data_IF_979015477605
#
_entry.id   IF_979015477605
#
_cell.length_a   1.000
_cell.length_b   1.000
_cell.length_c   1.000
_cell.angle_alpha   90.00
_cell.angle_beta   90.00
_cell.angle_gamma   90.00
#
_symmetry.space_group_name_H-M   'P 1'
#
loop_
_entity.id
_entity.type
_entity.pdbx_description
1 polymer ?
2 non-polymer ?
3 water ?
#
# COMPACT_ATOMS: atom_id res chain seq x y z
N UNK A 5 -10.33 -17.74 -6.44
CA UNK A 5 -9.59 -16.48 -6.56
C UNK A 5 -9.75 -15.58 -5.34
N UNK A 6 -8.64 -15.05 -4.83
CA UNK A 6 -8.62 -14.28 -3.61
C UNK A 6 -8.81 -12.77 -3.85
N UNK A 7 -9.17 -12.37 -5.07
CA UNK A 7 -9.39 -10.97 -5.41
C UNK A 7 -10.88 -10.72 -5.63
N UNK A 8 -11.39 -9.65 -5.04
CA UNK A 8 -12.71 -9.12 -5.31
C UNK A 8 -12.54 -7.81 -6.06
N UNK A 9 -13.12 -7.72 -7.25
CA UNK A 9 -13.10 -6.48 -8.04
C UNK A 9 -14.34 -5.64 -7.74
N UNK A 10 -14.13 -4.32 -7.61
CA UNK A 10 -15.22 -3.37 -7.49
C UNK A 10 -14.90 -2.15 -8.35
N UNK A 11 -15.95 -1.52 -8.89
CA UNK A 11 -15.84 -0.29 -9.66
C UNK A 11 -16.15 0.89 -8.76
N UNK A 12 -15.15 1.72 -8.49
CA UNK A 12 -15.41 2.88 -7.66
C UNK A 12 -14.13 3.44 -7.09
N UNK A 13 -14.31 4.54 -6.36
CA UNK A 13 -13.21 5.22 -5.73
C UNK A 13 -12.91 4.54 -4.40
N UNK A 14 -11.69 4.02 -4.25
CA UNK A 14 -11.25 3.46 -2.98
C UNK A 14 -11.23 4.54 -1.91
N UNK A 15 -11.20 5.79 -2.30
CA UNK A 15 -11.09 6.84 -1.30
C UNK A 15 -12.42 7.34 -0.80
N UNK A 16 -13.53 6.97 -1.45
CA UNK A 16 -14.86 7.19 -0.89
C UNK A 16 -14.93 6.63 0.53
N UNK A 17 -15.39 7.40 1.50
CA UNK A 17 -15.33 6.94 2.89
C UNK A 17 -16.21 5.73 3.12
N UNK A 18 -15.67 4.75 3.82
CA UNK A 18 -16.28 3.45 4.01
C UNK A 18 -16.67 3.26 5.47
N UNK A 19 -17.56 2.30 5.68
CA UNK A 19 -18.19 2.03 6.97
C UNK A 19 -17.41 1.07 7.84
N UNK A 20 -16.15 0.75 7.49
CA UNK A 20 -15.48 -0.36 8.13
C UNK A 20 -13.98 -0.12 8.16
N UNK A 21 -13.34 -0.77 9.14
CA UNK A 21 -11.89 -0.79 9.24
C UNK A 21 -11.29 -1.37 7.98
N UNK A 22 -10.25 -0.71 7.48
CA UNK A 22 -9.62 -1.19 6.26
C UNK A 22 -8.18 -0.71 6.21
N UNK A 23 -7.32 -1.53 5.61
CA UNK A 23 -5.96 -1.16 5.27
C UNK A 23 -5.89 -0.83 3.78
N UNK A 24 -5.58 0.43 3.46
CA UNK A 24 -5.44 0.89 2.07
C UNK A 24 -4.02 0.65 1.59
N UNK A 25 -3.85 -0.29 0.66
CA UNK A 25 -2.55 -0.64 0.12
C UNK A 25 -2.31 0.14 -1.16
N UNK A 26 -1.16 0.81 -1.26
CA UNK A 26 -0.84 1.51 -2.48
C UNK A 26 0.66 1.47 -2.72
N UNK A 27 1.03 1.66 -3.99
CA UNK A 27 2.40 1.49 -4.44
C UNK A 27 3.16 2.81 -4.37
N UNK A 28 4.31 2.80 -3.72
CA UNK A 28 5.01 4.01 -3.35
C UNK A 28 6.41 4.05 -3.94
N UNK A 29 6.93 5.26 -4.07
CA UNK A 29 8.33 5.48 -4.37
C UNK A 29 9.08 5.94 -3.12
N UNK A 30 10.40 5.76 -3.13
CA UNK A 30 11.26 6.06 -1.99
C UNK A 30 11.69 7.52 -1.95
N UNK A 31 11.17 8.35 -2.84
CA UNK A 31 11.63 9.70 -3.09
C UNK A 31 10.88 10.72 -2.26
N UNK A 32 9.98 10.27 -1.39
CA UNK A 32 9.19 11.22 -0.61
C UNK A 32 8.16 11.99 -1.41
N UNK A 33 7.71 11.44 -2.54
CA UNK A 33 6.75 12.12 -3.39
C UNK A 33 5.48 11.27 -3.47
N UNK A 34 4.42 11.72 -2.79
CA UNK A 34 3.05 11.33 -3.08
C UNK A 34 2.51 12.28 -4.15
N UNK A 35 3.14 12.22 -5.32
CA UNK A 35 2.99 13.24 -6.33
C UNK A 35 1.86 13.07 -7.31
N UNK A 36 1.24 11.90 -7.37
CA UNK A 36 0.22 11.68 -8.38
C UNK A 36 -0.77 10.66 -7.92
N UNK A 37 -1.82 10.49 -8.72
CA UNK A 37 -2.74 9.37 -8.57
C UNK A 37 -3.30 9.26 -7.17
N UNK A 38 -3.42 8.01 -6.69
CA UNK A 38 -4.05 7.81 -5.38
C UNK A 38 -3.18 8.40 -4.28
N UNK A 39 -1.85 8.40 -4.49
CA UNK A 39 -0.94 8.93 -3.47
C UNK A 39 -1.17 10.42 -3.25
N UNK A 40 -1.44 11.16 -4.33
CA UNK A 40 -1.73 12.59 -4.21
C UNK A 40 -3.01 12.82 -3.40
N UNK A 41 -4.07 12.05 -3.71
CA UNK A 41 -5.29 12.17 -2.91
C UNK A 41 -5.02 11.86 -1.45
N UNK A 42 -4.22 10.83 -1.18
CA UNK A 42 -3.84 10.53 0.19
C UNK A 42 -3.08 11.68 0.83
N UNK A 43 -2.20 12.33 0.08
CA UNK A 43 -1.45 13.45 0.61
C UNK A 43 -2.36 14.60 1.04
N UNK A 44 -3.46 14.80 0.31
CA UNK A 44 -4.30 15.97 0.52
C UNK A 44 -5.31 15.77 1.63
N UNK A 45 -5.80 14.56 1.83
CA UNK A 45 -6.74 14.36 2.92
C UNK A 45 -6.12 13.80 4.19
N UNK A 46 -4.95 13.16 4.13
CA UNK A 46 -4.25 12.66 5.31
C UNK A 46 -2.84 13.25 5.36
N UNK A 47 -2.72 14.56 5.57
CA UNK A 47 -1.39 15.18 5.52
C UNK A 47 -0.42 14.69 6.61
N UNK A 48 -0.90 14.24 7.77
CA UNK A 48 0.02 13.68 8.77
C UNK A 48 0.58 12.33 8.33
N UNK A 49 -0.21 11.54 7.59
CA UNK A 49 0.32 10.31 7.04
C UNK A 49 1.42 10.58 6.01
N UNK A 50 1.24 11.61 5.17
CA UNK A 50 2.29 11.98 4.23
C UNK A 50 3.59 12.33 4.94
N UNK A 51 3.51 13.13 6.02
CA UNK A 51 4.71 13.50 6.76
C UNK A 51 5.47 12.27 7.27
N UNK A 52 4.75 11.28 7.80
CA UNK A 52 5.37 10.02 8.16
C UNK A 52 6.01 9.34 6.96
N UNK A 53 5.27 9.27 5.85
CA UNK A 53 5.81 8.63 4.66
C UNK A 53 7.09 9.34 4.21
N UNK A 54 7.09 10.66 4.19
CA UNK A 54 8.27 11.39 3.71
C UNK A 54 9.44 11.18 4.66
N UNK A 55 9.17 11.16 5.96
CA UNK A 55 10.22 10.97 6.95
C UNK A 55 10.89 9.62 6.79
N UNK A 56 10.08 8.56 6.60
CA UNK A 56 10.67 7.24 6.43
C UNK A 56 11.47 7.16 5.12
N UNK A 57 11.04 7.90 4.09
CA UNK A 57 11.83 7.99 2.86
C UNK A 57 13.13 8.73 3.12
N UNK A 58 13.07 9.85 3.83
CA UNK A 58 14.28 10.56 4.24
C UNK A 58 15.24 9.64 4.99
N UNK A 59 14.70 8.84 5.91
CA UNK A 59 15.56 8.04 6.78
C UNK A 59 16.27 6.94 6.01
N UNK A 60 15.55 6.24 5.14
CA UNK A 60 16.06 5.01 4.53
C UNK A 60 16.34 5.12 3.05
N UNK A 61 15.69 6.04 2.34
CA UNK A 61 15.73 6.06 0.88
C UNK A 61 15.34 4.73 0.25
N UNK A 62 16.14 4.31 -0.73
CA UNK A 62 15.88 3.09 -1.47
C UNK A 62 16.25 1.83 -0.70
N UNK A 63 16.73 1.95 0.54
CA UNK A 63 16.76 0.77 1.40
C UNK A 63 15.35 0.27 1.71
N UNK A 64 14.33 1.00 1.29
CA UNK A 64 12.96 0.62 1.56
C UNK A 64 12.42 -0.33 0.50
N UNK A 65 13.09 -0.45 -0.65
CA UNK A 65 12.56 -1.25 -1.75
C UNK A 65 12.18 -2.65 -1.28
N UNK A 66 10.99 -3.09 -1.64
CA UNK A 66 10.55 -4.41 -1.23
C UNK A 66 10.09 -4.47 0.20
N UNK A 67 10.04 -3.34 0.89
CA UNK A 67 9.56 -3.27 2.26
C UNK A 67 8.21 -2.56 2.27
N UNK A 68 7.61 -2.61 3.44
CA UNK A 68 6.25 -2.15 3.69
C UNK A 68 6.22 -1.34 4.97
N UNK A 69 5.45 -0.26 4.96
CA UNK A 69 5.31 0.63 6.11
C UNK A 69 3.83 0.89 6.32
N UNK A 70 3.35 0.72 7.56
CA UNK A 70 1.95 0.87 7.89
C UNK A 70 1.74 2.22 8.56
N UNK A 71 0.88 3.05 7.99
CA UNK A 71 0.69 4.36 8.56
C UNK A 71 -0.75 4.55 8.97
N UNK A 72 -1.00 5.12 10.15
CA UNK A 72 -2.36 5.55 10.46
C UNK A 72 -2.76 6.64 9.49
N UNK A 73 -4.06 6.75 9.24
CA UNK A 73 -4.56 7.94 8.55
C UNK A 73 -4.59 9.15 9.48
N UNK A 74 -4.55 8.92 10.80
CA UNK A 74 -4.65 9.92 11.87
C UNK A 74 -6.06 10.48 11.95
N UNK A 75 -6.65 10.78 10.80
CA UNK A 75 -7.95 11.44 10.75
C UNK A 75 -9.11 10.47 10.66
N UNK A 76 -8.83 9.18 10.56
CA UNK A 76 -9.87 8.17 10.55
C UNK A 76 -9.26 6.91 11.16
N UNK A 77 -9.70 6.54 12.36
CA UNK A 77 -9.12 5.37 13.03
C UNK A 77 -9.52 4.04 12.39
N UNK A 78 -10.51 4.04 11.49
CA UNK A 78 -10.85 2.84 10.72
C UNK A 78 -9.94 2.63 9.52
N UNK A 79 -9.01 3.53 9.25
CA UNK A 79 -8.27 3.50 7.99
C UNK A 79 -6.76 3.58 8.26
N UNK A 80 -6.05 2.50 7.95
CA UNK A 80 -4.60 2.49 7.92
C UNK A 80 -4.12 2.57 6.47
N UNK A 81 -2.95 3.18 6.27
CA UNK A 81 -2.32 3.29 4.96
C UNK A 81 -1.10 2.38 4.94
N UNK A 82 -1.05 1.50 3.95
CA UNK A 82 0.05 0.55 3.78
C UNK A 82 0.84 0.90 2.52
N UNK A 83 2.10 1.30 2.70
CA UNK A 83 2.95 1.72 1.59
C UNK A 83 3.83 0.54 1.17
N UNK A 84 3.61 0.04 -0.05
CA UNK A 84 4.52 -0.93 -0.69
C UNK A 84 5.60 -0.14 -1.42
N UNK A 85 6.83 -0.21 -0.93
CA UNK A 85 7.92 0.49 -1.58
C UNK A 85 8.42 -0.35 -2.74
N UNK A 86 8.04 0.04 -3.97
CA UNK A 86 8.37 -0.72 -5.17
C UNK A 86 9.20 0.03 -6.19
N UNK A 87 9.37 1.34 -6.04
CA UNK A 87 10.21 2.08 -6.96
C UNK A 87 11.02 3.12 -6.20
N UNK A 88 12.22 3.40 -6.69
CA UNK A 88 13.02 4.47 -6.11
C UNK A 88 12.40 5.83 -6.42
N UNK A 89 12.09 6.10 -7.68
CA UNK A 89 11.49 7.37 -8.06
C UNK A 89 10.09 7.13 -8.60
N UNK A 90 9.26 8.17 -8.50
CA UNK A 90 7.92 8.15 -9.05
C UNK A 90 7.91 8.64 -10.48
N UNK A 91 6.69 8.85 -10.99
CA UNK A 91 6.43 9.34 -12.34
C UNK A 91 7.10 8.49 -13.41
N UNK A 92 7.56 9.17 -14.47
CA UNK A 92 8.17 8.48 -15.60
C UNK A 92 9.58 7.99 -15.31
N UNK A 93 10.16 8.38 -14.17
CA UNK A 93 11.40 7.87 -13.64
C UNK A 93 11.23 6.59 -12.85
N UNK A 94 10.09 5.92 -12.95
CA UNK A 94 9.86 4.69 -12.20
C UNK A 94 10.83 3.58 -12.64
N UNK A 95 11.01 2.60 -11.76
CA UNK A 95 11.88 1.48 -12.07
C UNK A 95 11.30 0.51 -13.10
N UNK A 96 12.16 -0.41 -13.53
CA UNK A 96 11.80 -1.38 -14.57
C UNK A 96 10.67 -2.27 -14.10
N UNK A 97 9.89 -2.77 -15.06
CA UNK A 97 8.66 -3.49 -14.77
C UNK A 97 8.89 -4.66 -13.81
N UNK A 98 9.84 -5.53 -14.14
CA UNK A 98 10.07 -6.72 -13.31
C UNK A 98 10.47 -6.35 -11.89
N UNK A 99 11.28 -5.29 -11.72
CA UNK A 99 11.65 -4.89 -10.36
C UNK A 99 10.42 -4.47 -9.57
N UNK A 100 9.50 -3.71 -10.21
CA UNK A 100 8.28 -3.29 -9.53
C UNK A 100 7.44 -4.50 -9.13
N UNK A 101 7.33 -5.48 -10.03
CA UNK A 101 6.61 -6.71 -9.74
C UNK A 101 7.25 -7.46 -8.57
N UNK A 102 8.57 -7.67 -8.63
CA UNK A 102 9.26 -8.38 -7.57
C UNK A 102 9.16 -7.63 -6.24
N UNK A 103 9.38 -6.31 -6.26
CA UNK A 103 9.27 -5.54 -5.03
C UNK A 103 7.86 -5.55 -4.47
N UNK A 104 6.85 -5.60 -5.34
CA UNK A 104 5.47 -5.69 -4.86
C UNK A 104 5.24 -6.99 -4.10
N UNK A 105 5.76 -8.10 -4.63
CA UNK A 105 5.65 -9.37 -3.93
C UNK A 105 6.39 -9.33 -2.61
N UNK A 106 7.53 -8.64 -2.56
CA UNK A 106 8.33 -8.61 -1.35
C UNK A 106 7.64 -7.82 -0.25
N UNK A 107 7.09 -6.64 -0.58
CA UNK A 107 6.43 -5.82 0.44
C UNK A 107 5.17 -6.50 0.96
N UNK A 108 4.39 -7.10 0.06
CA UNK A 108 3.20 -7.85 0.47
C UNK A 108 3.54 -9.06 1.33
N UNK A 109 4.72 -9.65 1.13
CA UNK A 109 5.08 -10.76 2.01
C UNK A 109 5.45 -10.28 3.41
N UNK A 110 5.95 -9.03 3.54
CA UNK A 110 6.18 -8.49 4.87
C UNK A 110 4.88 -8.17 5.57
N UNK A 111 3.88 -7.72 4.82
CA UNK A 111 2.57 -7.42 5.40
C UNK A 111 1.85 -8.69 5.84
N UNK A 112 1.96 -9.75 5.03
CA UNK A 112 1.42 -11.06 5.40
C UNK A 112 1.98 -11.52 6.74
N UNK A 113 3.31 -11.48 6.90
CA UNK A 113 3.93 -11.91 8.14
C UNK A 113 3.52 -11.02 9.31
N UNK A 114 3.43 -9.71 9.07
CA UNK A 114 3.02 -8.80 10.14
C UNK A 114 1.60 -9.10 10.63
N UNK A 115 0.68 -9.42 9.70
CA UNK A 115 -0.68 -9.75 10.08
C UNK A 115 -0.74 -11.01 10.94
N UNK A 116 0.04 -12.04 10.59
CA UNK A 116 0.06 -13.28 11.36
C UNK A 116 0.72 -13.08 12.72
N UNK A 117 1.78 -12.28 12.77
CA UNK A 117 2.44 -11.99 14.05
C UNK A 117 1.45 -11.41 15.06
N UNK A 118 0.59 -10.48 14.63
CA UNK A 118 -0.28 -9.75 15.54
C UNK A 118 -1.62 -10.45 15.76
N UNK A 119 -1.92 -11.50 15.03
CA UNK A 119 -3.14 -12.26 15.31
C UNK A 119 -2.95 -13.16 16.54
N UNK A 127 10.29 -2.55 11.47
CA UNK A 127 10.10 -1.24 10.83
C UNK A 127 8.66 -1.02 10.37
N UNK A 128 7.96 -2.12 10.08
CA UNK A 128 6.71 -2.02 9.36
C UNK A 128 5.59 -1.47 10.25
N UNK A 129 5.68 -1.67 11.57
CA UNK A 129 4.60 -1.21 12.43
C UNK A 129 4.93 -0.08 13.37
N UNK A 130 6.06 0.61 13.14
CA UNK A 130 6.57 1.54 14.14
C UNK A 130 5.74 2.82 14.26
N UNK A 131 5.22 3.33 13.13
CA UNK A 131 4.30 4.46 13.19
C UNK A 131 2.90 4.07 13.66
N UNK A 132 2.63 2.79 13.85
CA UNK A 132 1.29 2.34 14.17
C UNK A 132 1.00 2.32 15.66
N UNK A 133 2.01 2.05 16.47
CA UNK A 133 1.80 1.65 17.85
C UNK A 133 0.85 2.59 18.57
N UNK A 134 -0.41 2.16 18.72
CA UNK A 134 -1.44 2.89 19.43
C UNK A 134 -2.58 3.40 18.57
N UNK A 135 -2.43 3.39 17.24
CA UNK A 135 -3.49 3.80 16.34
C UNK A 135 -4.24 2.60 15.76
N UNK A 136 -3.94 1.40 16.22
CA UNK A 136 -4.56 0.17 15.73
C UNK A 136 -5.65 -0.22 16.72
N UNK A 137 -6.88 0.21 16.43
CA UNK A 137 -7.97 0.04 17.38
C UNK A 137 -8.54 -1.37 17.31
N UNK A 138 -8.57 -1.96 16.17
CA UNK A 138 -9.19 -3.26 16.05
C UNK A 138 -8.13 -4.34 15.93
N UNK A 139 -8.50 -5.62 16.09
CA UNK A 139 -7.58 -6.71 15.73
C UNK A 139 -7.24 -6.64 14.24
N UNK A 140 -5.98 -7.01 13.93
CA UNK A 140 -5.43 -6.74 12.60
C UNK A 140 -6.09 -7.60 11.52
N UNK A 141 -6.56 -8.80 11.86
CA UNK A 141 -7.19 -9.63 10.85
C UNK A 141 -8.53 -9.11 10.37
N UNK A 142 -9.04 -8.05 10.99
CA UNK A 142 -10.36 -7.52 10.72
C UNK A 142 -10.36 -6.32 9.78
N UNK A 143 -9.19 -5.74 9.52
CA UNK A 143 -9.02 -4.70 8.52
C UNK A 143 -9.03 -5.35 7.14
N UNK A 144 -10.04 -5.06 6.34
CA UNK A 144 -10.05 -5.50 4.95
C UNK A 144 -8.86 -4.91 4.18
N UNK A 145 -8.33 -5.70 3.26
CA UNK A 145 -7.18 -5.27 2.48
C UNK A 145 -7.69 -4.75 1.14
N UNK A 146 -7.51 -3.45 0.89
CA UNK A 146 -8.03 -2.80 -0.32
C UNK A 146 -6.91 -2.04 -1.04
N UNK A 147 -7.03 -1.96 -2.36
CA UNK A 147 -6.00 -1.30 -3.15
C UNK A 147 -6.63 -0.81 -4.44
N UNK A 148 -6.00 0.15 -5.09
CA UNK A 148 -6.40 0.47 -6.46
C UNK A 148 -5.75 -0.55 -7.37
N UNK A 149 -5.75 -0.33 -8.68
CA UNK A 149 -5.01 -1.22 -9.57
C UNK A 149 -3.55 -0.79 -9.57
N UNK A 150 -2.84 -1.15 -8.50
CA UNK A 150 -1.52 -0.61 -8.26
C UNK A 150 -0.58 -0.92 -9.44
N UNK A 151 0.29 0.03 -9.72
CA UNK A 151 1.35 -0.06 -10.71
C UNK A 151 0.84 -0.03 -12.14
N UNK A 152 -0.48 -0.02 -12.38
CA UNK A 152 -0.94 -0.18 -13.76
C UNK A 152 -1.07 1.15 -14.50
N UNK A 153 -1.05 2.26 -13.78
CA UNK A 153 -1.20 3.54 -14.41
C UNK A 153 0.14 4.14 -14.80
N UNK A 154 0.66 5.00 -13.91
CA UNK A 154 1.88 5.75 -14.18
C UNK A 154 3.08 4.81 -14.41
N UNK A 155 3.17 3.72 -13.65
CA UNK A 155 4.30 2.80 -13.81
C UNK A 155 4.18 1.90 -15.03
N UNK A 156 3.02 1.87 -15.69
CA UNK A 156 2.83 1.06 -16.89
C UNK A 156 2.95 -0.45 -16.70
N UNK A 157 2.74 -0.95 -15.49
CA UNK A 157 2.90 -2.38 -15.21
C UNK A 157 1.57 -3.07 -15.52
N UNK A 158 1.51 -3.95 -16.51
CA UNK A 158 0.23 -4.58 -16.90
C UNK A 158 -0.46 -5.26 -15.72
N UNK A 159 -1.77 -5.00 -15.60
CA UNK A 159 -2.48 -5.46 -14.41
C UNK A 159 -2.46 -6.98 -14.27
N UNK A 160 -2.57 -7.71 -15.38
CA UNK A 160 -2.57 -9.17 -15.25
C UNK A 160 -1.28 -9.67 -14.58
N UNK A 161 -0.15 -9.01 -14.87
CA UNK A 161 1.10 -9.38 -14.20
C UNK A 161 1.03 -9.09 -12.70
N UNK A 162 0.42 -7.97 -12.30
CA UNK A 162 0.28 -7.70 -10.87
C UNK A 162 -0.76 -8.61 -10.24
N UNK A 163 -1.82 -8.91 -10.99
CA UNK A 163 -2.83 -9.85 -10.51
C UNK A 163 -2.22 -11.21 -10.21
N UNK A 164 -1.31 -11.68 -11.07
CA UNK A 164 -0.67 -12.96 -10.81
C UNK A 164 0.14 -12.91 -9.52
N UNK A 165 0.64 -11.74 -9.15
CA UNK A 165 1.40 -11.60 -7.90
C UNK A 165 0.46 -11.69 -6.70
N UNK A 166 -0.65 -10.94 -6.73
CA UNK A 166 -1.63 -11.03 -5.65
C UNK A 166 -2.18 -12.44 -5.52
N UNK A 167 -2.27 -13.17 -6.64
CA UNK A 167 -2.76 -14.54 -6.61
C UNK A 167 -1.83 -15.48 -5.86
N UNK A 168 -0.54 -15.17 -5.76
CA UNK A 168 0.38 -16.04 -5.03
C UNK A 168 0.10 -16.05 -3.53
N UNK A 169 -0.77 -15.17 -3.04
CA UNK A 169 -1.11 -15.10 -1.62
C UNK A 169 -2.49 -15.68 -1.31
N UNK A 170 -3.08 -16.41 -2.26
CA UNK A 170 -4.37 -17.04 -2.01
C UNK A 170 -4.31 -17.93 -0.78
N UNK A 171 -5.24 -17.69 0.14
CA UNK A 171 -5.21 -18.41 1.39
C UNK A 171 -4.63 -17.56 2.50
N UNK A 172 -3.43 -17.02 2.25
CA UNK A 172 -2.85 -16.07 3.20
C UNK A 172 -3.69 -14.80 3.29
N UNK A 173 -4.03 -14.21 2.14
CA UNK A 173 -4.55 -12.86 2.12
C UNK A 173 -5.61 -12.71 1.05
N UNK A 174 -6.58 -11.85 1.33
CA UNK A 174 -7.63 -11.53 0.39
C UNK A 174 -7.65 -10.02 0.18
N UNK A 175 -7.90 -9.63 -1.05
CA UNK A 175 -7.83 -8.24 -1.49
C UNK A 175 -9.13 -7.84 -2.17
N UNK A 176 -9.52 -6.59 -1.97
CA UNK A 176 -10.54 -5.95 -2.76
C UNK A 176 -9.85 -4.91 -3.62
N UNK A 177 -9.99 -5.02 -4.94
CA UNK A 177 -9.29 -4.16 -5.87
C UNK A 177 -10.30 -3.21 -6.51
N UNK A 178 -10.05 -1.92 -6.38
CA UNK A 178 -10.91 -0.89 -6.94
C UNK A 178 -10.42 -0.52 -8.32
N UNK A 179 -11.35 -0.39 -9.27
CA UNK A 179 -11.03 -0.06 -10.65
C UNK A 179 -11.82 1.14 -11.12
N UNK A 180 -11.24 1.82 -12.11
CA UNK A 180 -11.96 2.83 -12.89
C UNK A 180 -12.91 2.15 -13.89
#
# INVERSE_FOLDING_TARGET
>A
GSHMSNITYVKGNILKPKSYARILIHSCNCNGSWGGGIAYQLALRYPKAEKDYVEVCEKYGSNLLGKCILLPSYENSDLLICCLFTSSFGGSSHGEKQSILNYTKLALDKLKTFREAKDKTRTSEDSIGDYLNGHIKYPIGEYKLEMPQINSGIFGVPWKETERVLEEFSGDMSFTVYQL
#
